data_IF_375671926785
#
_entry.id   IF_375671926785
#
_cell.length_a   1.000
_cell.length_b   1.000
_cell.length_c   1.000
_cell.angle_alpha   90.00
_cell.angle_beta   90.00
_cell.angle_gamma   90.00
#
_symmetry.space_group_name_H-M   'P 1'
#
loop_
_entity.id
_entity.type
_entity.pdbx_description
1 polymer ?
#
# COMPACT_ATOMS: atom_id res chain seq x y z
N UNK A 1 7.46 -24.39 8.25
CA UNK A 1 6.53 -23.82 8.93
C UNK A 1 6.09 -24.63 10.11
N UNK A 2 5.49 -24.10 11.33
CA UNK A 2 4.73 -25.02 12.21
C UNK A 2 3.41 -25.21 11.99
N UNK A 3 2.43 -25.85 12.78
CA UNK A 3 0.96 -26.41 12.48
C UNK A 3 0.37 -24.35 13.07
N UNK A 4 1.27 -23.94 13.84
CA UNK A 4 1.11 -22.86 14.44
C UNK A 4 0.83 -21.86 13.64
N UNK A 5 2.07 -21.52 12.81
CA UNK A 5 2.44 -20.41 11.61
C UNK A 5 1.17 -20.65 10.53
N UNK A 6 1.10 -22.20 10.25
CA UNK A 6 -0.08 -22.50 9.19
C UNK A 6 -1.82 -21.61 9.60
N UNK A 7 -1.76 -21.98 10.90
CA UNK A 7 -2.87 -21.31 11.38
C UNK A 7 -3.41 -20.22 11.66
N UNK A 8 -2.30 -19.54 11.98
CA UNK A 8 -1.64 -18.55 12.37
C UNK A 8 -2.09 -17.21 11.08
N UNK A 9 -1.48 -17.60 10.14
CA UNK A 9 -1.55 -17.15 8.80
C UNK A 9 -2.73 -17.00 7.86
N UNK A 10 -3.85 -18.08 8.04
CA UNK A 10 -4.81 -18.53 7.62
C UNK A 10 -5.93 -17.97 8.16
N UNK A 11 -5.63 -17.85 9.31
CA UNK A 11 -6.65 -16.42 10.44
C UNK A 11 -6.20 -14.90 10.27
N UNK A 12 -4.80 -14.48 9.96
CA UNK A 12 -4.87 -13.52 9.55
C UNK A 12 -5.42 -13.11 7.96
N UNK A 13 -5.41 -13.92 7.47
CA UNK A 13 -5.62 -14.30 5.87
C UNK A 13 -7.34 -14.29 5.62
N UNK A 14 -8.57 -14.67 6.57
CA UNK A 14 -9.10 -14.90 6.98
C UNK A 14 -9.98 -13.77 7.12
N UNK A 15 -9.42 -12.76 7.88
CA UNK A 15 -9.67 -11.58 8.41
C UNK A 15 -10.04 -10.38 7.00
N UNK A 16 -9.40 -10.52 5.87
CA UNK A 16 -9.64 -10.02 4.70
C UNK A 16 -10.36 -10.51 3.62
N UNK A 17 -10.97 -12.42 4.05
CA UNK A 17 -11.28 -13.00 3.09
C UNK A 17 -12.66 -13.33 3.17
N UNK A 18 -13.01 -13.38 4.29
CA UNK A 18 -14.18 -13.49 4.97
C UNK A 18 -15.30 -12.28 4.40
N UNK A 19 -16.76 -12.97 4.99
CA UNK A 19 -17.84 -11.62 4.98
C UNK A 19 -17.43 -10.66 5.85
N UNK A 20 -16.54 -10.83 6.83
CA UNK A 20 -16.11 -9.82 7.21
C UNK A 20 -15.17 -8.39 6.26
N UNK A 21 -14.25 -9.36 5.70
CA UNK A 21 -13.63 -8.93 4.49
C UNK A 21 -14.13 -7.92 3.43
N UNK A 22 -15.02 -8.52 2.80
CA UNK A 22 -15.94 -8.50 1.90
C UNK A 22 -16.71 -6.97 2.20
N UNK A 23 -16.59 -7.15 3.38
CA UNK A 23 -17.23 -5.59 4.09
C UNK A 23 -16.40 -4.42 4.10
N UNK A 24 -14.89 -4.65 4.63
CA UNK A 24 -14.09 -4.12 4.60
C UNK A 24 -13.57 -3.20 3.14
N UNK A 25 -13.55 -4.39 2.04
CA UNK A 25 -13.31 -3.87 1.01
C UNK A 25 -14.44 -3.20 0.45
N UNK A 26 -15.60 -3.26 0.63
CA UNK A 26 -16.51 -2.25 0.16
C UNK A 26 -17.29 -1.40 0.95
N UNK A 27 -16.71 -1.07 2.15
CA UNK A 27 -16.56 0.49 2.57
C UNK A 27 -15.58 1.25 2.48
N UNK A 28 -13.98 0.68 2.27
CA UNK A 28 -13.12 1.46 1.26
C UNK A 28 -13.48 1.55 0.19
N UNK A 29 -14.74 0.87 -0.80
CA UNK A 29 -14.53 1.44 -1.86
C UNK A 29 -15.97 2.69 -2.41
N UNK A 30 -16.51 2.47 -1.17
CA UNK A 30 -17.47 3.61 -1.12
C UNK A 30 -17.48 5.09 -1.42
N UNK A 31 -16.46 5.47 -3.31
CA UNK A 31 -16.27 6.25 -3.91
C UNK A 31 -16.97 6.40 -4.95
N UNK A 32 -17.51 7.57 -5.60
CA UNK A 32 -17.81 7.65 -7.02
C UNK A 32 -16.91 8.06 -7.74
N UNK A 33 -16.94 6.91 -9.23
CA UNK A 33 -16.39 6.79 -10.07
C UNK A 33 -15.60 7.81 -10.37
N UNK A 34 -16.09 8.40 -10.62
CA UNK A 34 -15.65 10.13 -11.16
C UNK A 34 -14.46 10.70 -10.30
N UNK A 35 -14.37 10.45 -9.04
CA UNK A 35 -13.35 10.89 -8.25
C UNK A 35 -12.58 10.03 -8.01
N UNK A 36 -11.96 8.80 -8.59
CA UNK A 36 -11.40 7.98 -8.90
C UNK A 36 -9.89 8.57 -9.56
N UNK A 37 -10.18 9.48 -10.19
CA UNK A 37 -9.12 10.01 -11.31
C UNK A 37 -8.51 10.71 -10.19
N UNK A 38 -9.19 11.65 -9.46
CA UNK A 38 -8.57 12.74 -8.89
C UNK A 38 -7.60 12.10 -7.56
N UNK A 39 -8.07 11.14 -6.69
CA UNK A 39 -6.96 10.00 -5.83
C UNK A 39 -5.74 9.42 -6.22
N UNK A 40 -6.02 8.78 -7.73
CA UNK A 40 -5.20 8.50 -8.55
C UNK A 40 -3.84 9.15 -8.97
N UNK A 41 -4.38 10.74 -10.04
CA UNK A 41 -3.39 11.38 -9.83
C UNK A 41 -2.82 12.00 -8.17
N UNK A 42 -3.43 11.94 -7.64
CA UNK A 42 -2.80 12.46 -6.29
C UNK A 42 -1.74 11.63 -5.51
N UNK A 43 -2.01 10.14 -5.35
CA UNK A 43 -1.23 9.24 -5.38
C UNK A 43 -0.09 9.10 -6.20
N UNK A 44 -0.51 9.28 -7.38
CA UNK A 44 0.81 9.23 -8.33
C UNK A 44 2.17 9.96 -7.97
N UNK A 45 1.83 11.19 -7.58
CA UNK A 45 2.57 12.36 -6.79
C UNK A 45 3.87 11.62 -5.71
N UNK A 46 3.30 10.86 -4.85
CA UNK A 46 3.86 10.40 -4.14
C UNK A 46 5.31 9.11 -4.48
N UNK A 47 5.00 8.84 -6.04
CA UNK A 47 5.72 7.56 -6.27
C UNK A 47 6.41 7.63 -7.39
N UNK A 48 5.46 8.55 -8.21
CA UNK A 48 6.49 8.79 -9.78
C UNK A 48 7.98 9.68 -10.04
N UNK A 49 7.95 10.30 -8.91
CA UNK A 49 9.66 10.93 -9.35
C UNK A 49 10.64 9.96 -8.52
N UNK A 50 10.53 8.85 -8.32
CA UNK A 50 10.90 7.53 -8.28
C UNK A 50 11.05 6.46 -9.18
N UNK A 51 9.94 6.63 -10.09
CA UNK A 51 9.52 5.78 -11.15
C UNK A 51 10.06 6.11 -12.49
N UNK A 52 10.99 5.70 -13.45
CA UNK A 52 10.75 6.09 -14.71
C UNK A 52 9.82 5.40 -16.04
N UNK A 53 9.06 5.94 -17.05
CA UNK A 53 8.34 5.59 -17.87
C UNK A 53 9.22 4.30 -18.51
N UNK A 54 10.25 3.32 -18.55
CA UNK A 54 10.94 2.71 -18.47
C UNK A 54 10.46 0.84 -17.61
N UNK A 55 10.23 1.43 -16.39
CA UNK A 55 9.96 0.98 -15.48
C UNK A 55 9.38 -0.41 -15.24
N UNK A 56 9.67 -1.30 -14.97
CA UNK A 56 8.46 -2.18 -14.75
C UNK A 56 7.84 -1.98 -12.98
N UNK A 57 6.76 -2.03 -12.98
CA UNK A 57 6.51 -1.54 -11.38
C UNK A 57 5.79 -2.73 -10.64
N UNK A 58 5.41 -3.32 -9.61
CA UNK A 58 4.64 -4.05 -8.88
C UNK A 58 4.25 -3.93 -7.70
N UNK A 59 2.86 -3.79 -7.27
CA UNK A 59 2.41 -3.45 -6.09
C UNK A 59 2.25 -4.67 -5.32
N UNK A 60 2.58 -5.01 -4.00
CA UNK A 60 2.17 -5.87 -3.23
C UNK A 60 1.17 -5.69 -2.34
N UNK A 61 -0.63 -5.73 -2.51
CA UNK A 61 -1.39 -5.58 -1.99
C UNK A 61 -2.30 -4.48 -2.54
N UNK A 62 -2.29 -4.18 -3.97
CA UNK A 62 -3.06 -3.53 -4.73
C UNK A 62 -4.29 -2.50 -3.89
N UNK A 63 -5.03 -3.51 -3.26
CA UNK A 63 -6.41 -2.47 -3.00
C UNK A 63 -7.08 -2.17 -3.95
N UNK A 64 -7.30 -0.92 -4.30
CA UNK A 64 -8.31 -0.95 -4.83
C UNK A 64 -7.60 0.19 -6.32
N UNK A 65 -6.19 -0.09 -6.45
CA UNK A 65 -5.21 -0.38 -7.84
C UNK A 65 -5.09 1.89 -7.64
N UNK A 66 -5.61 1.88 -6.80
CA UNK A 66 -5.51 3.68 -7.11
C UNK A 66 -3.56 4.27 -7.16
N UNK A 67 -2.85 3.37 -6.65
CA UNK A 67 -1.38 3.57 -6.70
C UNK A 67 -0.59 3.50 -7.41
N UNK A 68 -1.24 2.54 -8.70
CA UNK A 68 -0.75 2.12 -9.90
C UNK A 68 -1.62 3.24 -10.92
N UNK A 69 -2.64 3.05 -11.17
CA UNK A 69 -3.72 3.63 -12.33
C UNK A 69 -3.46 4.78 -12.91
N UNK A 70 -2.45 5.81 -12.55
CA UNK A 70 -1.97 7.03 -12.99
C UNK A 70 -0.57 7.07 -12.99
N UNK A 71 0.43 6.58 -12.55
CA UNK A 71 1.30 5.98 -12.85
C UNK A 71 2.00 5.81 -14.38
N UNK A 72 3.16 6.74 -14.66
CA UNK A 72 3.21 6.22 -16.21
C UNK A 72 4.92 5.54 -15.76
N UNK A 73 4.72 4.59 -16.50
CA UNK A 73 5.88 3.21 -16.44
C UNK A 73 5.40 2.06 -17.44
N UNK A 74 6.36 1.34 -17.78
CA UNK A 74 6.21 0.40 -18.73
C UNK A 74 5.36 -0.63 -18.79
N UNK A 75 5.14 -1.01 -17.29
CA UNK A 75 4.10 -2.46 -17.25
C UNK A 75 3.78 -2.50 -16.02
N UNK A 76 2.53 -2.38 -15.19
CA UNK A 76 1.83 -2.26 -14.00
C UNK A 76 1.89 -3.41 -13.67
N UNK A 77 1.60 -4.37 -12.22
CA UNK A 77 1.35 -5.51 -11.95
C UNK A 77 1.26 -5.53 -10.54
N UNK A 78 0.46 -5.89 -9.90
CA UNK A 78 -0.50 -6.37 -8.90
C UNK A 78 -0.72 -7.36 -7.97
N UNK A 79 0.04 -7.84 -7.21
CA UNK A 79 -0.87 -9.12 -6.42
C UNK A 79 -2.13 -8.85 -5.29
N UNK A 80 -3.00 -9.14 -4.93
CA UNK A 80 -3.52 -9.06 -3.72
C UNK A 80 -4.36 -10.25 -2.93
N UNK A 81 -4.51 -10.40 -1.86
CA UNK A 81 -4.78 -11.53 -1.56
C UNK A 81 -6.52 -11.61 -1.83
N UNK A 82 -7.29 -10.76 -2.35
CA UNK A 82 -8.51 -10.23 -2.50
C UNK A 82 -8.45 -9.92 -4.10
N UNK A 83 -9.35 -11.08 -4.97
CA UNK A 83 -9.57 -11.30 -6.68
C UNK A 83 -10.75 -9.92 -7.06
N UNK A 84 -11.68 -9.25 -6.13
CA UNK A 84 -12.85 -8.63 -5.85
C UNK A 84 -12.12 -7.34 -7.34
N UNK A 85 -11.30 -6.81 -7.13
CA UNK A 85 -10.66 -5.77 -8.19
C UNK A 85 -9.64 -6.68 -9.29
N UNK A 86 -9.70 -7.53 -9.44
CA UNK A 86 -9.27 -8.28 -10.75
C UNK A 86 -9.68 -7.31 -12.22
N UNK A 87 -10.96 -7.51 -12.35
CA UNK A 87 -11.38 -6.51 -13.41
C UNK A 87 -11.34 -5.21 -13.79
N UNK A 88 -10.79 -4.84 -12.40
CA UNK A 88 -11.04 -3.00 -12.24
C UNK A 88 -9.27 -3.17 -12.97
N UNK A 89 -7.99 -3.85 -12.34
CA UNK A 89 -6.49 -4.23 -12.99
C UNK A 89 -7.12 -4.09 -14.41
N UNK A 90 -7.43 -4.96 -14.59
CA UNK A 90 -7.26 -5.55 -16.07
C UNK A 90 -7.60 -4.31 -17.16
N UNK A 91 -8.83 -3.76 -17.16
CA UNK A 91 -9.34 -2.62 -17.84
C UNK A 91 -8.16 -1.13 -17.65
N UNK A 92 -7.47 -1.54 -16.83
CA UNK A 92 -6.34 -0.34 -16.63
C UNK A 92 -4.87 -0.71 -16.75
N UNK A 93 -5.00 -2.06 -17.62
CA UNK A 93 -3.65 -2.65 -18.26
C UNK A 93 -2.61 -3.03 -17.01
N UNK A 94 -3.53 -3.10 -15.93
CA UNK A 94 -2.45 -3.76 -14.42
C UNK A 94 -2.48 -5.37 -14.82
N UNK A 95 -1.65 -5.94 -14.53
CA UNK A 95 -1.61 -7.66 -14.84
C UNK A 95 -1.94 -7.71 -12.77
N UNK A 96 -2.81 -8.83 -12.83
CA UNK A 96 -3.17 -9.02 -11.66
C UNK A 96 -3.05 -10.52 -11.36
N UNK A 97 -1.65 -10.81 -10.51
CA UNK A 97 -1.35 -11.97 -9.69
C UNK A 97 -2.50 -12.44 -8.68
N UNK A 98 -3.14 -13.57 -8.74
CA UNK A 98 -3.79 -14.14 -7.92
C UNK A 98 -3.28 -15.10 -6.51
N UNK A 99 -2.01 -15.52 -7.21
CA UNK A 99 -0.98 -16.19 -6.13
C UNK A 99 0.53 -15.59 -5.95
N UNK A 100 0.89 -15.52 -5.18
CA UNK A 100 2.52 -15.47 -4.86
C UNK A 100 3.84 -16.23 -5.43
N UNK A 101 2.89 -16.82 -5.70
CA UNK A 101 3.64 -18.00 -6.88
C UNK A 101 4.42 -17.83 -8.11
N UNK A 102 3.21 -17.07 -8.66
CA UNK A 102 3.24 -16.78 -10.09
C UNK A 102 3.75 -15.21 -10.36
N UNK A 103 4.05 -14.38 -9.49
CA UNK A 103 4.99 -13.28 -9.53
C UNK A 103 6.49 -13.63 -10.05
N UNK A 104 6.89 -12.98 -10.97
CA UNK A 104 8.30 -13.39 -11.49
C UNK A 104 9.35 -12.78 -10.72
N UNK A 105 10.67 -13.83 -10.25
CA UNK A 105 11.64 -13.07 -9.77
C UNK A 105 12.22 -12.47 -10.64
N UNK A 106 13.18 -11.51 -9.97
CA UNK A 106 14.03 -10.86 -10.43
C UNK A 106 13.51 -9.30 -11.59
N UNK A 107 12.47 -9.38 -11.52
CA UNK A 107 11.95 -8.73 -12.75
C UNK A 107 11.07 -7.61 -12.43
N UNK A 108 11.30 -7.03 -11.60
CA UNK A 108 10.82 -5.78 -11.41
C UNK A 108 11.90 -4.28 -11.13
N UNK A 109 11.69 -3.14 -11.60
CA UNK A 109 12.65 -2.08 -11.46
C UNK A 109 12.38 -1.73 -10.43
N UNK A 110 10.61 -1.46 -9.58
CA UNK A 110 10.47 -1.22 -8.46
C UNK A 110 8.96 -2.02 -8.06
N UNK A 111 9.00 -2.16 -6.75
CA UNK A 111 8.25 -2.54 -6.02
C UNK A 111 7.61 -1.30 -5.08
N UNK A 112 6.08 -1.32 -4.99
CA UNK A 112 5.44 -0.91 -3.92
C UNK A 112 4.93 -1.76 -3.38
N UNK A 113 5.02 -1.40 -1.83
CA UNK A 113 3.82 -1.93 -0.74
C UNK A 113 3.54 -1.51 0.10
N UNK A 114 2.27 -0.86 -0.28
CA UNK A 114 1.62 0.16 0.80
C UNK A 114 0.73 -0.02 2.09
N UNK A 115 0.55 0.54 2.54
CA UNK A 115 -0.50 -0.36 3.90
C UNK A 115 -0.68 -1.68 3.81
N UNK A 116 0.43 -2.72 4.04
CA UNK A 116 0.77 -3.82 3.80
C UNK A 116 1.24 -4.21 4.86
N UNK A 117 2.46 -4.03 4.96
CA UNK A 117 3.29 -4.63 6.07
C UNK A 117 2.56 -4.83 7.50
N UNK A 118 1.87 -3.76 7.86
CA UNK A 118 1.50 -3.75 8.94
C UNK A 118 0.39 -5.06 9.43
N UNK A 119 0.05 -5.79 8.50
CA UNK A 119 -1.36 -6.77 8.15
C UNK A 119 -0.96 -8.02 8.22
N UNK A 120 0.95 -8.08 7.58
CA UNK A 120 1.33 -9.55 7.79
C UNK A 120 2.00 -10.16 8.88
N UNK A 121 1.69 -11.74 8.95
CA UNK A 121 2.04 -12.32 9.98
C UNK A 121 3.44 -12.32 10.23
N UNK A 122 4.02 -12.30 8.71
CA UNK A 122 5.53 -12.49 8.98
C UNK A 122 6.22 -11.16 7.92
N UNK A 123 6.67 -10.20 8.51
CA UNK A 123 7.23 -9.18 7.94
C UNK A 123 8.30 -9.69 7.31
N UNK A 124 9.51 -9.48 7.85
CA UNK A 124 10.60 -10.29 7.45
C UNK A 124 10.19 -11.44 6.30
N UNK A 125 9.75 -12.08 6.65
CA UNK A 125 9.13 -13.24 5.24
C UNK A 125 8.80 -12.09 4.10
N UNK A 126 7.88 -11.27 4.05
CA UNK A 126 7.42 -10.35 3.29
C UNK A 126 8.63 -9.83 2.86
N UNK A 127 9.33 -8.96 3.67
CA UNK A 127 10.49 -8.26 2.80
C UNK A 127 11.49 -9.56 2.06
N UNK A 128 11.76 -9.97 2.22
CA UNK A 128 13.09 -11.39 1.64
C UNK A 128 11.91 -11.78 0.61
N UNK A 129 10.68 -12.09 0.35
CA UNK A 129 9.81 -12.12 -0.68
C UNK A 129 10.16 -11.43 -1.61
N UNK A 130 9.86 -9.94 -1.84
CA UNK A 130 9.92 -8.74 -2.31
C UNK A 130 11.22 -9.00 -2.89
N UNK A 131 12.36 -8.79 -1.94
CA UNK A 131 13.48 -8.52 -2.90
C UNK A 131 13.69 -9.50 -3.48
N UNK A 132 13.28 -10.98 -3.59
CA UNK A 132 13.80 -11.83 -4.61
C UNK A 132 13.31 -11.58 -5.80
N UNK A 133 12.07 -10.71 -5.91
CA UNK A 133 11.45 -9.77 -6.94
C UNK A 133 11.76 -8.81 -7.68
N UNK A 134 12.75 -7.95 -6.97
CA UNK A 134 13.50 -7.18 -7.46
C UNK A 134 14.90 -7.28 -8.41
N UNK A 135 14.92 -6.33 -9.59
CA UNK A 135 16.02 -6.62 -10.18
C UNK A 135 17.14 -6.30 -9.37
N UNK A 136 18.63 -6.65 -9.85
CA UNK A 136 19.57 -6.31 -8.56
C UNK A 136 19.73 -4.44 -8.64
N UNK A 137 19.19 -3.57 -9.27
CA UNK A 137 19.58 -2.31 -9.01
C UNK A 137 18.03 -1.65 -8.87
N UNK A 138 16.53 -2.75 -8.38
CA UNK A 138 15.56 -2.18 -7.93
C UNK A 138 15.63 -1.39 -6.71
N UNK A 139 14.30 -0.52 -6.74
CA UNK A 139 13.71 -0.38 -5.49
C UNK A 139 12.59 -0.96 -4.90
N UNK A 140 12.77 -0.75 -3.60
CA UNK A 140 11.61 -0.92 -2.77
C UNK A 140 10.95 -0.06 -2.02
N UNK A 141 9.82 0.61 -2.28
CA UNK A 141 9.15 1.61 -1.54
C UNK A 141 7.95 1.52 -0.45
N UNK A 142 8.49 1.62 0.95
CA UNK A 142 7.45 0.97 1.95
C UNK A 142 7.25 2.14 2.47
N UNK A 143 5.46 1.99 2.74
CA UNK A 143 5.01 2.81 2.91
C UNK A 143 3.71 2.44 3.91
N UNK A 144 4.06 2.37 5.55
CA UNK A 144 3.21 1.86 6.73
C UNK A 144 2.41 3.26 7.81
N UNK A 145 1.32 2.73 8.27
CA UNK A 145 0.64 3.70 8.75
C UNK A 145 1.89 3.75 9.99
N UNK A 146 1.92 5.01 10.92
CA UNK A 146 2.00 5.54 12.01
C UNK A 146 1.02 5.67 13.18
N UNK A 147 0.84 4.44 14.15
CA UNK A 147 -0.63 4.84 15.31
C UNK A 147 -0.01 6.02 15.85
N UNK A 148 -0.78 6.79 15.90
CA UNK A 148 -0.34 8.42 16.77
C UNK A 148 -1.25 8.32 17.90
N UNK A 149 -2.15 7.85 18.14
CA UNK A 149 -2.95 7.52 18.91
C UNK A 149 -2.70 6.16 19.66
N UNK A 150 -1.97 5.96 20.89
CA UNK A 150 -1.97 4.62 21.87
C UNK A 150 -3.30 4.50 22.40
N UNK A 151 -4.21 3.53 21.54
CA UNK A 151 -5.34 2.69 21.66
C UNK A 151 -5.20 2.57 23.40
N UNK A 152 -5.30 3.05 24.27
CA UNK A 152 -5.36 2.64 25.79
C UNK A 152 -5.97 1.34 25.84
N UNK A 153 -7.41 0.73 25.29
CA UNK A 153 -7.91 -0.79 25.13
C UNK A 153 -7.91 -1.31 23.99
N UNK A 154 -7.83 -2.51 24.08
CA UNK A 154 -8.29 -3.43 23.02
C UNK A 154 -9.87 -3.57 22.24
N UNK A 155 -9.82 -3.67 20.99
CA UNK A 155 -11.54 -3.77 20.95
C UNK A 155 -11.57 -5.22 19.95
N UNK A 156 -12.08 -6.31 19.83
CA UNK A 156 -12.40 -7.31 18.99
C UNK A 156 -12.94 -6.73 17.57
N UNK A 157 -13.77 -5.34 17.88
CA UNK A 157 -14.02 -4.80 16.92
C UNK A 157 -13.52 -4.82 15.85
N UNK A 158 -12.31 -3.89 16.02
CA UNK A 158 -11.00 -2.89 15.40
C UNK A 158 -11.49 -3.75 13.85
N UNK A 159 -11.33 -3.10 12.47
CA UNK A 159 -11.65 -3.28 11.85
C UNK A 159 -10.37 -3.16 10.68
N UNK A 160 -9.17 -2.15 11.05
CA UNK A 160 -7.91 -2.37 10.66
C UNK A 160 -7.74 -3.28 10.73
N UNK A 161 -7.06 -4.24 11.50
CA UNK A 161 -6.61 -5.64 11.87
C UNK A 161 -4.84 -5.32 11.73
N UNK A 162 -4.18 -4.38 12.22
CA UNK A 162 -2.98 -4.21 12.85
C UNK A 162 -2.73 -5.01 13.51
N UNK A 163 -1.50 -5.68 13.08
CA UNK A 163 -0.30 -6.62 13.87
C UNK A 163 0.96 -6.10 13.82
N UNK A 164 1.03 -4.62 13.91
CA UNK A 164 2.51 -4.16 13.64
C UNK A 164 1.88 -2.85 13.69
N UNK A 165 2.96 -1.68 14.48
CA UNK A 165 3.07 -0.48 14.35
C UNK A 165 4.16 -0.13 14.37
N UNK A 166 4.61 1.05 13.56
CA UNK A 166 6.08 1.43 12.79
C UNK A 166 6.24 3.12 13.10
N UNK A 167 7.99 3.10 13.77
CA UNK A 167 8.37 4.06 13.57
C UNK A 167 9.53 3.90 12.65
N UNK A 168 9.76 5.32 12.43
CA UNK A 168 11.39 5.36 10.90
C UNK A 168 12.02 4.46 11.36
N UNK A 169 12.24 4.54 12.74
CA UNK A 169 13.97 3.59 13.32
C UNK A 169 13.01 2.45 13.15
N UNK A 170 11.96 1.44 13.41
CA UNK A 170 12.08 0.12 13.88
C UNK A 170 11.81 -0.23 12.60
N UNK A 171 11.33 0.02 11.48
CA UNK A 171 10.48 -0.27 10.15
C UNK A 171 12.18 -0.36 8.97
N UNK A 172 12.87 1.18 9.81
CA UNK A 172 14.67 1.20 8.85
C UNK A 172 15.37 -0.57 9.51
N UNK A 173 15.66 -0.77 10.59
CA UNK A 173 15.92 -1.67 11.48
C UNK A 173 15.51 -3.11 10.57
N UNK A 174 14.25 -3.20 10.59
CA UNK A 174 13.62 -4.70 9.76
C UNK A 174 14.34 -4.35 8.37
N UNK A 175 14.15 -3.30 7.84
CA UNK A 175 14.67 -3.53 5.92
C UNK A 175 15.82 -3.80 6.06
N UNK A 176 16.60 -3.28 6.81
CA UNK A 176 17.97 -3.13 6.88
C UNK A 176 18.85 -5.08 6.88
N UNK A 177 17.94 -5.80 7.98
CA UNK A 177 18.18 -6.71 8.33
C UNK A 177 17.16 -7.69 7.41
N UNK A 178 16.47 -7.32 6.53
CA UNK A 178 16.62 -8.02 5.37
C UNK A 178 16.92 -8.30 4.17
N UNK A 179 18.04 -7.68 4.18
CA UNK A 179 18.66 -7.32 3.16
C UNK A 179 18.66 -6.48 2.60
N UNK A 180 18.44 -5.12 2.62
CA UNK A 180 18.33 -3.86 2.09
C UNK A 180 18.90 -2.74 2.34
N UNK A 181 19.77 -1.83 1.73
CA UNK A 181 20.54 -0.27 1.62
C UNK A 181 18.94 0.29 1.71
N UNK A 182 18.81 1.23 3.08
CA UNK A 182 17.69 2.34 2.99
C UNK A 182 18.54 3.31 2.40
N UNK A 183 18.09 4.19 1.87
CA UNK A 183 18.40 5.19 1.11
C UNK A 183 17.64 6.60 1.63
N UNK A 184 16.30 6.58 2.13
CA UNK A 184 15.52 7.28 2.33
C UNK A 184 14.41 6.90 3.36
N UNK A 185 14.15 7.46 4.30
CA UNK A 185 13.08 7.09 5.04
C UNK A 185 12.57 8.69 5.86
N UNK A 186 11.15 8.83 6.18
CA UNK A 186 10.72 10.12 6.16
C UNK A 186 9.36 10.00 6.86
N UNK A 187 8.28 10.78 7.55
CA UNK A 187 7.09 10.84 8.06
C UNK A 187 6.25 12.15 6.97
N UNK A 188 5.18 11.54 5.92
CA UNK A 188 4.80 11.91 5.92
C UNK A 188 3.08 12.08 6.72
N UNK A 189 2.47 13.03 5.64
CA UNK A 189 0.96 13.71 6.01
C UNK A 189 -0.18 12.97 5.08
N UNK A 190 -0.50 11.66 5.98
CA UNK A 190 -2.10 10.99 4.57
C UNK A 190 -2.97 11.12 5.45
N UNK A 191 -4.06 10.57 4.21
CA UNK A 191 -5.77 10.43 4.83
C UNK A 191 -6.39 11.29 4.16
N UNK A 192 -7.45 11.20 4.21
CA UNK A 192 -8.51 11.98 4.18
C UNK A 192 -9.15 11.88 2.46
N UNK A 193 -8.30 11.39 1.92
CA UNK A 193 -8.10 11.48 0.29
C UNK A 193 -9.84 11.44 -0.24
N UNK A 194 -10.87 10.48 0.54
CA UNK A 194 -12.08 9.86 0.20
C UNK A 194 -13.34 11.17 0.83
N UNK A 195 -12.69 11.20 1.94
CA UNK A 195 -13.58 12.17 2.83
C UNK A 195 -13.37 13.23 1.84
N UNK A 196 -12.22 14.11 1.57
CA UNK A 196 -12.13 15.22 0.79
C UNK A 196 -12.63 15.53 -0.74
N UNK A 197 -12.21 14.82 -1.11
CA UNK A 197 -12.87 14.38 -2.47
C UNK A 197 -14.47 14.21 -2.57
N UNK A 198 -15.24 13.44 -1.68
CA UNK A 198 -16.54 13.19 -1.66
C UNK A 198 -17.26 14.92 -1.14
N UNK A 199 -16.52 15.71 -0.22
CA UNK A 199 -17.00 16.83 -0.06
C UNK A 199 -16.90 17.98 -1.10
N UNK A 200 -14.97 17.96 -1.89
CA UNK A 200 -15.26 18.75 -3.08
C UNK A 200 -16.37 18.85 -4.55
N UNK A 201 -16.66 17.07 -4.36
CA UNK A 201 -17.78 17.17 -5.15
C UNK A 201 -19.18 17.66 -4.47
N UNK A 202 -19.91 17.44 -3.52
CA UNK A 202 -20.61 18.02 -3.03
C UNK A 202 -20.69 19.17 -2.87
N UNK A 203 -19.63 20.27 -2.60
CA UNK A 203 -19.73 21.74 -2.78
C UNK A 203 -19.11 22.22 -4.25
N UNK A 204 -19.41 21.60 -5.26
CA UNK A 204 -18.56 21.56 -7.17
C UNK A 204 -17.44 22.53 -7.27
N UNK A 205 -16.49 22.39 -6.56
CA UNK A 205 -15.38 22.75 -6.56
C UNK A 205 -14.28 22.53 -7.08
N UNK A 206 -14.40 21.09 -7.69
CA UNK A 206 -13.59 20.27 -8.47
C UNK A 206 -11.99 19.68 -7.90
N UNK A 207 -11.79 19.44 -8.54
CA UNK A 207 -10.03 18.64 -8.14
C UNK A 207 -9.06 19.71 -7.29
N UNK A 208 -9.24 20.73 -7.98
CA UNK A 208 -8.05 21.98 -6.96
C UNK A 208 -8.83 22.60 -5.51
N UNK A 209 -10.48 22.39 -5.65
CA UNK A 209 -11.09 22.27 -4.03
C UNK A 209 -10.64 21.61 -3.33
N UNK A 210 -10.46 19.86 -3.87
CA UNK A 210 -10.40 18.39 -3.46
C UNK A 210 -8.92 18.88 -2.84
N UNK A 211 -8.00 19.13 -3.36
CA UNK A 211 -6.54 19.36 -2.64
C UNK A 211 -6.60 20.07 -1.98
N UNK A 212 -7.01 21.67 -1.70
CA UNK A 212 -7.09 22.44 -0.32
C UNK A 212 -7.87 21.59 0.58
N UNK A 213 -8.95 20.87 0.76
CA UNK A 213 -10.01 20.47 1.59
C UNK A 213 -9.07 19.67 2.09
N UNK A 214 -8.22 18.22 1.83
CA UNK A 214 -7.53 17.57 1.87
C UNK A 214 -6.65 17.89 2.66
N UNK A 215 -6.15 19.06 2.40
CA UNK A 215 -4.64 19.88 3.28
C UNK A 215 -5.68 20.55 4.80
N UNK A 216 -6.45 21.10 4.68
CA UNK A 216 -7.10 22.02 5.50
C UNK A 216 -7.94 20.52 6.84
N UNK A 217 -8.30 19.61 6.36
CA UNK A 217 -8.56 18.39 7.47
C UNK A 217 -6.76 17.45 7.76
N UNK A 218 -6.02 17.53 7.21
CA UNK A 218 -4.25 17.28 7.34
C UNK A 218 -4.03 18.28 8.56
N UNK A 219 -4.15 19.33 8.92
CA UNK A 219 -4.09 20.28 9.34
C UNK A 219 -4.57 20.46 10.73
N UNK A 220 -6.18 19.98 10.63
CA UNK A 220 -6.80 20.09 12.16
C UNK A 220 -6.53 18.50 12.53
N UNK A 221 -6.01 17.78 12.09
CA UNK A 221 -5.95 16.46 12.33
C UNK A 221 -5.46 15.70 11.46
N UNK A 222 -3.79 16.00 12.17
CA UNK A 222 -2.83 15.09 11.09
C UNK A 222 -2.72 13.60 11.07
N UNK A 223 -2.77 12.59 10.30
CA UNK A 223 -2.42 11.35 10.45
C UNK A 223 -0.93 11.55 9.55
N UNK A 224 0.02 10.64 10.24
CA UNK A 224 1.48 10.52 9.47
C UNK A 224 1.40 9.01 9.08
N UNK A 225 2.57 8.81 8.26
CA UNK A 225 3.00 7.10 7.63
C UNK A 225 4.14 7.06 7.45
N UNK A 226 5.09 6.50 7.82
CA UNK A 226 6.60 6.28 7.34
C UNK A 226 6.54 5.75 5.97
N UNK A 227 7.62 6.61 5.26
CA UNK A 227 7.70 6.48 3.81
C UNK A 227 9.17 5.99 4.08
N UNK A 228 9.79 4.63 3.26
CA UNK A 228 10.88 4.83 3.05
C UNK A 228 11.01 4.14 1.86
N UNK A 229 12.63 3.91 1.20
CA UNK A 229 12.90 3.40 -0.21
C UNK A 229 14.63 2.81 0.71
N UNK A 230 14.39 2.03 -0.35
CA UNK A 230 15.66 0.72 -0.02
C UNK A 230 15.76 0.30 -1.72
N UNK A 231 16.81 0.03 -1.63
CA UNK A 231 17.44 -1.30 -2.85
C UNK A 231 18.17 -2.50 -2.01
N UNK A 232 18.50 -3.49 -2.64
CA UNK A 232 19.04 -4.59 -2.57
C UNK A 232 20.38 -4.20 -2.08
N UNK A 233 20.49 -4.63 -0.58
CA UNK A 233 22.34 -4.57 -0.34
C UNK A 233 23.27 -5.42 -0.98
N UNK A 234 23.97 -4.60 -1.97
CA UNK A 234 25.36 -5.76 -2.34
C UNK A 234 26.64 -5.44 -1.82
N UNK A 235 26.49 -6.99 -0.33
CA UNK A 235 27.29 -7.90 0.30
C UNK A 235 28.44 -7.61 -1.09
#
# INVERSE_FOLDING_TARGET
MSEFDVLFEARVKGHYLEEKGEDYHLIKRKLSAELIPWIARLRREKFQYLIKPTDSVFEYGGGAGWNLMALDCRDKSTYDISSLNRTLFESHGIIFYDETSKVPVKHFDVIICNHVLEHVPYPGLTLAYLRERLKPNGKLILVVPTEFQLRASYSAKDREGHLYTWTPQTLGNLVHRAGFQVHEISLLTRGYDRFAAELAKKLKVGEAGYRVLRKLAQWVRPSREVFLVASIDRI
#
